data_IF_270472837305
#
_entry.id   IF_270472837305
#
_cell.length_a   1.000
_cell.length_b   1.000
_cell.length_c   1.000
_cell.angle_alpha   90.00
_cell.angle_beta   90.00
_cell.angle_gamma   90.00
#
_symmetry.space_group_name_H-M   'P 1'
#
loop_
_entity.id
_entity.type
_entity.pdbx_description
1 polymer ?
#
# COMPACT_ATOMS: atom_id res chain seq x y z
N UNK A 1 16.51 0.10 0.60
CA UNK A 1 16.46 1.65 1.33
C UNK A 1 17.86 2.28 0.19
N UNK A 2 19.02 1.58 0.71
CA UNK A 2 20.15 1.98 0.25
C UNK A 2 20.80 2.73 -0.84
N UNK A 3 20.02 2.75 -1.90
CA UNK A 3 19.54 3.33 -3.41
C UNK A 3 18.90 4.26 -3.32
N UNK A 4 18.00 4.94 -2.54
CA UNK A 4 17.28 6.05 -2.73
C UNK A 4 18.23 7.24 -2.84
N UNK A 5 17.71 8.91 -3.21
CA UNK A 5 18.23 9.55 -2.81
C UNK A 5 17.78 9.96 -1.45
N UNK A 6 18.56 10.55 -0.54
CA UNK A 6 18.18 11.34 0.82
C UNK A 6 17.00 12.01 1.11
N UNK A 7 17.10 12.85 -0.79
CA UNK A 7 15.84 13.36 -0.60
C UNK A 7 14.42 13.39 -0.57
N UNK A 8 14.78 11.75 -0.67
CA UNK A 8 13.01 10.64 -1.42
C UNK A 8 12.06 10.78 -0.55
N UNK A 9 10.60 11.09 -0.71
CA UNK A 9 9.59 10.34 0.20
C UNK A 9 9.17 9.07 -0.03
N UNK A 10 9.36 8.22 1.01
CA UNK A 10 8.56 6.51 0.73
C UNK A 10 7.38 6.52 0.95
N UNK A 11 6.52 6.20 0.48
CA UNK A 11 4.75 6.18 0.37
C UNK A 11 4.71 4.64 0.07
N UNK A 12 3.82 4.05 1.54
CA UNK A 12 3.41 2.70 1.27
C UNK A 12 1.39 2.97 1.70
N UNK A 13 0.85 2.49 0.29
CA UNK A 13 -0.47 2.66 0.49
C UNK A 13 -1.22 1.39 0.22
N UNK A 14 0.01 0.39 -0.10
CA UNK A 14 -0.27 -0.81 -0.99
C UNK A 14 -0.60 -2.25 0.55
N UNK A 15 0.52 -2.46 0.46
CA UNK A 15 -0.05 -3.82 1.29
C UNK A 15 1.72 -3.52 2.83
N UNK A 16 1.38 -3.72 4.00
CA UNK A 16 2.36 -3.38 4.82
C UNK A 16 3.47 -4.94 4.61
N UNK A 17 3.18 -5.85 4.11
CA UNK A 17 4.44 -7.14 3.63
C UNK A 17 4.90 -6.57 2.67
N UNK A 18 4.97 -5.74 2.06
CA UNK A 18 6.03 -4.97 1.02
C UNK A 18 6.75 -4.08 1.51
N UNK A 19 6.94 -3.79 2.87
CA UNK A 19 8.20 -3.22 3.81
C UNK A 19 8.89 -4.25 4.74
N UNK A 20 9.98 -4.11 5.07
CA UNK A 20 10.25 -4.45 6.38
C UNK A 20 10.68 -2.91 7.34
N UNK A 21 10.27 -3.14 8.28
CA UNK A 21 9.65 -2.03 9.29
C UNK A 21 11.06 -1.73 9.38
N UNK A 22 11.98 -2.51 10.26
CA UNK A 22 12.93 -2.09 10.82
C UNK A 22 14.13 -1.53 9.94
N UNK A 23 14.03 -2.23 8.59
CA UNK A 23 14.64 -1.48 7.62
C UNK A 23 14.31 0.24 7.33
N UNK A 24 13.15 0.07 7.47
CA UNK A 24 11.97 1.72 6.80
C UNK A 24 12.65 2.95 8.12
N UNK A 25 12.80 2.50 9.22
CA UNK A 25 13.06 3.09 10.57
C UNK A 25 14.69 3.48 10.18
N UNK A 26 15.31 2.36 10.25
CA UNK A 26 16.66 2.59 10.24
C UNK A 26 17.17 3.88 8.65
N UNK A 27 16.48 3.74 7.56
CA UNK A 27 16.77 4.53 6.65
C UNK A 27 15.71 5.83 7.10
N UNK A 28 15.56 6.47 7.56
CA UNK A 28 14.94 7.21 7.91
C UNK A 28 15.67 8.30 9.25
N UNK A 29 16.19 7.16 9.86
CA UNK A 29 17.23 7.71 11.08
C UNK A 29 18.31 7.93 10.60
N UNK A 30 18.86 7.59 9.57
CA UNK A 30 20.11 7.39 8.86
C UNK A 30 20.27 8.32 7.65
N UNK A 31 18.77 8.93 7.41
CA UNK A 31 18.99 10.38 6.59
C UNK A 31 19.09 9.97 4.97
N UNK A 32 18.74 7.96 4.67
CA UNK A 32 18.59 7.62 3.07
C UNK A 32 17.54 7.83 2.53
N UNK A 33 16.54 8.92 3.47
CA UNK A 33 15.16 9.23 2.93
C UNK A 33 15.00 10.17 4.07
N UNK A 34 13.95 11.47 3.25
CA UNK A 34 13.86 12.83 3.71
C UNK A 34 11.99 12.54 4.59
N UNK A 35 11.88 11.36 4.42
CA UNK A 35 10.37 10.93 5.27
C UNK A 35 9.90 9.54 4.37
N UNK A 36 8.61 9.30 5.43
CA UNK A 36 7.96 8.08 4.62
C UNK A 36 6.51 8.11 5.59
N UNK A 37 5.43 7.81 4.38
CA UNK A 37 3.82 7.93 4.48
C UNK A 37 3.47 6.57 4.46
N UNK A 38 2.97 6.23 5.47
CA UNK A 38 2.82 4.00 6.00
C UNK A 38 1.03 4.89 5.99
N UNK A 39 0.47 4.31 4.98
CA UNK A 39 -1.39 3.96 5.28
C UNK A 39 -1.58 2.43 5.43
N UNK A 40 -0.18 1.59 5.03
CA UNK A 40 -0.77 -0.05 5.69
C UNK A 40 0.47 -0.90 6.33
N UNK A 41 0.20 -1.11 7.58
CA UNK A 41 1.11 -1.91 8.23
C UNK A 41 0.88 -3.66 7.84
N UNK A 42 1.84 -4.48 8.43
CA UNK A 42 2.37 -5.63 8.23
C UNK A 42 1.35 -6.06 9.39
N UNK A 43 1.23 -6.09 10.75
CA UNK A 43 -0.08 -5.99 11.52
C UNK A 43 -1.22 -5.17 12.01
N UNK A 44 -2.57 -5.01 12.08
CA UNK A 44 -2.86 -4.18 11.83
C UNK A 44 -4.32 -4.71 12.60
N UNK A 45 -4.86 -4.18 13.74
CA UNK A 45 -3.96 -2.45 14.61
C UNK A 45 -2.57 -2.64 15.07
N UNK A 46 -1.91 -1.71 14.49
CA UNK A 46 -0.48 -1.54 14.59
C UNK A 46 -0.09 -1.17 16.62
N UNK A 47 0.82 -2.50 16.77
CA UNK A 47 0.79 -2.80 18.10
C UNK A 47 1.63 -1.27 19.04
N UNK A 48 1.06 -1.11 20.35
CA UNK A 48 0.62 -0.07 20.61
C UNK A 48 3.10 0.22 21.05
N UNK A 49 3.50 -0.43 21.37
CA UNK A 49 5.01 -0.26 21.17
C UNK A 49 5.64 -0.14 19.88
N UNK A 50 5.00 -0.51 18.52
CA UNK A 50 5.82 -0.50 17.13
C UNK A 50 6.33 1.00 17.19
N UNK A 51 7.87 0.70 16.12
CA UNK A 51 8.91 1.81 16.60
C UNK A 51 7.97 2.91 15.56
N UNK A 52 7.20 2.56 14.52
CA UNK A 52 6.52 3.67 13.80
C UNK A 52 5.85 4.63 14.55
N UNK A 53 5.57 4.45 15.37
CA UNK A 53 4.78 5.69 16.61
C UNK A 53 6.03 6.34 16.89
N UNK A 54 7.07 6.55 16.72
CA UNK A 54 8.53 7.45 17.68
C UNK A 54 8.86 7.68 16.71
N UNK A 55 9.19 7.33 15.18
CA UNK A 55 10.28 7.12 13.94
C UNK A 55 9.82 8.33 13.61
N UNK A 56 10.98 8.99 13.41
CA UNK A 56 10.85 10.76 12.85
C UNK A 56 10.94 10.84 11.37
N UNK A 57 10.31 11.61 11.23
CA UNK A 57 9.96 11.72 9.39
C UNK A 57 8.28 10.82 9.38
N UNK A 58 8.39 9.54 9.63
CA UNK A 58 7.55 9.04 9.49
C UNK A 58 5.85 9.61 10.13
N UNK A 59 5.16 9.66 8.75
CA UNK A 59 3.33 9.98 8.79
C UNK A 59 3.14 8.76 8.81
N UNK A 60 1.81 8.26 9.70
CA UNK A 60 0.89 6.92 9.77
C UNK A 60 -0.35 7.95 9.35
N UNK A 61 -1.16 6.71 8.37
CA UNK A 61 -2.75 6.70 8.33
C UNK A 61 -3.37 5.83 8.28
N UNK A 62 -5.03 5.42 8.81
CA UNK A 62 -5.11 4.17 9.25
C UNK A 62 -6.08 3.80 8.12
N UNK A 63 -4.76 3.18 7.15
CA UNK A 63 -5.61 2.32 6.25
C UNK A 63 -6.48 3.00 4.87
N UNK A 64 -6.38 3.97 4.79
CA UNK A 64 -7.56 5.15 4.17
C UNK A 64 -7.65 5.72 2.87
N UNK A 65 -6.24 5.47 2.23
CA UNK A 65 -5.97 5.49 1.04
C UNK A 65 -6.19 5.49 0.06
N UNK A 66 -7.68 4.29 -0.06
CA UNK A 66 -8.47 3.75 -0.71
C UNK A 66 -10.10 3.33 -0.52
N UNK A 67 -10.20 4.39 -0.21
CA UNK A 67 -11.73 3.72 0.32
C UNK A 67 -12.36 3.01 -0.76
N UNK A 68 -13.50 1.97 -0.15
CA UNK A 68 -13.95 1.45 -0.45
C UNK A 68 -15.39 1.77 -1.09
N UNK A 69 -15.44 2.34 -2.52
CA UNK A 69 -17.04 2.79 -3.27
C UNK A 69 -18.10 2.18 -3.17
N UNK A 70 -19.25 1.42 -2.50
CA UNK A 70 -19.90 0.08 -2.60
C UNK A 70 -20.96 0.39 -4.06
N UNK A 71 -21.70 1.41 -4.85
CA UNK A 71 -21.76 1.29 -6.14
C UNK A 71 -21.06 1.58 -7.25
N UNK A 72 -19.68 1.56 -7.09
CA UNK A 72 -18.77 1.58 -8.05
C UNK A 72 -18.50 0.05 -8.43
N UNK A 73 -17.88 -0.32 -7.26
CA UNK A 73 -17.59 -2.17 -7.00
C UNK A 73 -19.10 -3.21 -7.56
N UNK A 74 -20.08 -2.37 -7.04
CA UNK A 74 -21.00 -3.18 -7.56
C UNK A 74 -21.70 -3.00 -9.32
N UNK A 75 -21.09 -2.08 -9.79
CA UNK A 75 -21.24 -1.61 -11.14
C UNK A 75 -20.17 -2.44 -11.74
N UNK A 76 -18.87 -2.25 -11.50
CA UNK A 76 -17.87 -3.45 -12.18
C UNK A 76 -18.28 -4.79 -11.81
N UNK A 77 -18.69 -5.15 -10.71
CA UNK A 77 -19.02 -6.49 -10.75
C UNK A 77 -20.31 -6.98 -11.65
N UNK A 78 -21.11 -5.99 -11.68
CA UNK A 78 -22.35 -7.12 -12.51
C UNK A 78 -22.20 -6.37 -14.09
N UNK A 79 -21.23 -5.53 -14.58
CA UNK A 79 -20.62 -5.37 -15.67
C UNK A 79 -19.87 -6.62 -16.04
N UNK A 80 -18.93 -7.02 -15.33
CA UNK A 80 -17.95 -8.28 -15.53
C UNK A 80 -18.83 -9.79 -15.36
N UNK A 81 -20.10 -9.68 -14.22
CA UNK A 81 -20.72 -11.15 -14.62
C UNK A 81 -21.31 -10.85 -15.86
N UNK A 82 -22.27 -9.71 -16.73
CA UNK A 82 -23.00 -9.51 -18.28
C UNK A 82 -21.67 -10.11 -18.60
N UNK A 83 -20.52 -9.84 -19.09
CA UNK A 83 -19.48 -10.49 -19.68
C UNK A 83 -18.83 -11.94 -19.84
N UNK A 84 -19.07 -12.19 -18.35
CA UNK A 84 -18.57 -13.63 -17.91
C UNK A 84 -19.92 -14.91 -18.76
N UNK A 85 -21.24 -14.11 -18.54
CA UNK A 85 -21.71 -14.99 -19.40
C UNK A 85 -22.15 -14.70 -20.45
N UNK A 86 -21.88 -13.98 -21.11
CA UNK A 86 -21.41 -13.98 -22.67
C UNK A 86 -19.89 -13.95 -23.37
N UNK A 87 -19.07 -15.04 -22.46
CA UNK A 87 -18.04 -15.47 -23.07
C UNK A 87 -17.20 -14.26 -23.08
N UNK A 88 -17.22 -13.23 -23.02
CA UNK A 88 -16.68 -12.06 -23.30
C UNK A 88 -15.22 -12.06 -21.65
N UNK A 89 -13.94 -11.31 -22.28
CA UNK A 89 -12.89 -10.80 -21.08
C UNK A 89 -13.49 -10.08 -20.38
N UNK A 90 -12.84 -10.44 -18.65
CA UNK A 90 -13.63 -9.15 -18.04
C UNK A 90 -12.84 -8.25 -18.11
N UNK A 91 -13.29 -7.31 -17.71
CA UNK A 91 -12.51 -6.04 -16.79
C UNK A 91 -11.54 -5.93 -15.47
N UNK A 92 -10.46 -5.87 -15.95
CA UNK A 92 -9.34 -5.59 -14.43
C UNK A 92 -9.21 -6.98 -14.40
N UNK A 93 -9.01 -8.31 -15.14
CA UNK A 93 -8.01 -9.08 -15.39
C UNK A 93 -6.86 -9.00 -14.87
N UNK A 94 -6.01 -9.69 -14.51
CA UNK A 94 -4.86 -9.71 -13.47
C UNK A 94 -4.03 -10.43 -14.55
N UNK A 95 -3.03 -10.17 -14.88
CA UNK A 95 -2.19 -11.25 -16.37
C UNK A 95 -0.99 -11.62 -15.41
N UNK A 96 -1.08 -12.62 -15.01
CA UNK A 96 -0.22 -13.56 -13.88
C UNK A 96 0.98 -13.54 -14.54
N UNK A 97 0.95 -13.18 -15.70
CA UNK A 97 2.77 -13.00 -16.90
C UNK A 97 3.29 -11.79 -16.16
N UNK A 98 2.76 -11.19 -16.39
CA UNK A 98 3.03 -9.55 -16.19
C UNK A 98 2.77 -9.15 -14.32
N UNK A 99 2.79 -10.09 -13.66
CA UNK A 99 1.96 -9.50 -12.00
C UNK A 99 1.19 -8.64 -11.91
N UNK A 100 0.01 -8.09 -12.50
CA UNK A 100 -0.46 -6.69 -12.46
C UNK A 100 -1.77 -6.99 -13.03
#
# INVERSE_FOLDING_TARGET
>A
FARFRPSALFINAGRGSAVVDADLVAALKDGHLAGAVIDVCRQEPLPPRHPFWTAYGLLLTGHSAAPTQPPLMARLFLDNLARYQAGEALRGEVDFARGY
#
